data_IF_679214127575
#
_entry.id   IF_679214127575
#
_cell.length_a   1.000
_cell.length_b   1.000
_cell.length_c   1.000
_cell.angle_alpha   90.00
_cell.angle_beta   90.00
_cell.angle_gamma   90.00
#
_symmetry.space_group_name_H-M   'P 1'
#
loop_
_entity.id
_entity.type
_entity.pdbx_description
1 polymer ?
#
# COMPACT_ATOMS: atom_id res chain seq x y z
N UNK A 1 18.91 -14.39 3.45
CA UNK A 1 17.60 -13.06 4.29
C UNK A 1 17.25 -12.66 2.94
N UNK A 2 16.05 -12.23 3.66
CA UNK A 2 14.92 -11.73 2.27
C UNK A 2 15.34 -10.58 1.97
N UNK A 3 14.98 -10.46 0.65
CA UNK A 3 15.43 -9.05 0.27
C UNK A 3 14.20 -8.71 -0.18
N UNK A 4 12.78 -8.21 0.75
CA UNK A 4 12.09 -7.89 1.08
C UNK A 4 12.25 -6.71 1.97
N UNK A 5 11.37 -5.55 1.22
CA UNK A 5 11.29 -4.12 1.82
C UNK A 5 10.05 -4.13 2.55
N UNK A 6 10.10 -3.03 3.56
CA UNK A 6 8.96 -2.29 3.86
C UNK A 6 8.46 -1.18 2.90
N UNK A 7 7.32 -0.68 2.65
CA UNK A 7 7.08 0.15 2.04
C UNK A 7 5.61 0.76 2.57
N UNK A 8 5.10 2.16 2.74
CA UNK A 8 4.29 2.60 3.02
C UNK A 8 3.90 3.15 1.75
N UNK A 9 2.74 2.69 0.99
CA UNK A 9 1.84 3.24 -0.23
C UNK A 9 0.53 4.36 -0.19
N UNK A 10 1.52 5.69 -0.25
CA UNK A 10 0.20 6.52 -0.21
C UNK A 10 -0.45 6.91 -1.32
N UNK A 11 -2.13 7.55 -1.55
CA UNK A 11 -2.31 7.99 -3.14
C UNK A 11 -3.21 9.21 -2.45
N UNK A 12 -3.30 9.96 -3.69
CA UNK A 12 -4.42 10.90 -3.90
C UNK A 12 -4.67 10.64 -5.34
N UNK A 13 -5.91 10.43 -5.18
CA UNK A 13 -6.72 10.06 -6.48
C UNK A 13 -7.94 11.07 -6.63
N UNK A 14 -8.20 11.56 -7.80
CA UNK A 14 -9.27 12.79 -8.00
C UNK A 14 -10.41 11.57 -8.20
N UNK A 15 -10.55 10.87 -9.21
CA UNK A 15 -11.50 10.26 -9.59
C UNK A 15 -11.82 9.11 -9.01
N UNK A 16 -13.34 8.74 -8.94
CA UNK A 16 -14.12 7.55 -7.63
C UNK A 16 -13.51 6.72 -8.80
N UNK A 17 -13.56 6.45 -10.02
CA UNK A 17 -13.87 4.72 -10.50
C UNK A 17 -11.52 4.34 -10.60
N UNK A 18 -11.04 5.72 -11.49
CA UNK A 18 -9.82 5.27 -10.85
C UNK A 18 -8.99 4.73 -9.29
N UNK A 19 -9.74 5.65 -8.41
CA UNK A 19 -9.50 5.30 -6.78
C UNK A 19 -10.45 3.72 -6.68
N UNK A 20 -11.09 3.55 -7.19
CA UNK A 20 -11.34 1.71 -7.05
C UNK A 20 -10.79 0.71 -7.64
N UNK A 21 -10.26 1.26 -8.93
CA UNK A 21 -9.22 0.36 -9.28
C UNK A 21 -7.67 0.44 -8.62
N UNK A 22 -7.33 1.90 -8.17
CA UNK A 22 -6.22 1.52 -7.20
C UNK A 22 -6.37 0.73 -6.35
N UNK A 23 -7.19 1.18 -5.02
CA UNK A 23 -7.78 0.43 -3.67
C UNK A 23 -7.86 -0.87 -4.06
N UNK A 24 -8.28 -1.77 -5.03
CA UNK A 24 -8.45 -2.96 -5.47
C UNK A 24 -7.07 -3.62 -6.18
N UNK A 25 -5.97 -3.03 -6.54
CA UNK A 25 -5.21 -2.86 -7.06
C UNK A 25 -4.13 -3.46 -5.33
N UNK A 26 -4.23 -2.51 -4.63
CA UNK A 26 -3.50 -1.95 -3.38
C UNK A 26 -3.38 -3.86 -2.49
N UNK A 27 -4.68 -3.66 -2.62
CA UNK A 27 -5.13 -5.21 -1.72
C UNK A 27 -4.31 -6.54 -2.11
N UNK A 28 -3.92 -6.20 -3.36
CA UNK A 28 -3.11 -7.62 -3.67
C UNK A 28 -1.55 -7.60 -3.56
N UNK A 29 -1.21 -5.96 -3.19
CA UNK A 29 0.13 -5.80 -2.70
C UNK A 29 0.92 -5.35 -1.58
N UNK A 30 -0.11 -4.86 -0.55
CA UNK A 30 -0.03 -4.98 0.99
C UNK A 30 -1.67 -4.57 1.84
N UNK A 31 -1.16 -4.19 3.11
CA UNK A 31 -2.15 -4.43 4.06
C UNK A 31 -2.85 -2.32 3.98
N UNK A 32 -3.96 -2.97 4.29
CA UNK A 32 -5.13 -1.65 4.22
C UNK A 32 -4.70 -1.15 5.52
N UNK A 33 -3.76 0.39 5.40
CA UNK A 33 -4.10 1.06 7.18
C UNK A 33 -5.11 2.36 6.93
N UNK A 34 -5.35 3.18 6.14
CA UNK A 34 -5.84 3.77 6.04
C UNK A 34 -6.80 4.44 4.29
N UNK A 35 -7.63 5.20 4.76
CA UNK A 35 -8.33 5.00 2.83
C UNK A 35 -7.55 5.42 1.73
N UNK A 36 -6.27 6.42 2.26
CA UNK A 36 -5.47 6.63 0.97
C UNK A 36 -3.99 6.11 1.66
N UNK A 37 -3.69 4.85 2.50
CA UNK A 37 -2.29 4.64 2.92
C UNK A 37 -2.54 2.97 3.09
N UNK A 38 -1.77 2.25 2.00
CA UNK A 38 -1.24 0.67 2.19
C UNK A 38 0.13 0.84 3.31
N UNK A 39 0.58 -0.46 3.86
CA UNK A 39 1.38 -0.95 4.39
C UNK A 39 1.88 -2.28 3.10
N UNK A 40 3.21 -2.06 2.76
CA UNK A 40 3.70 -3.02 1.78
C UNK A 40 4.72 -3.81 2.11
N UNK A 41 4.60 -5.11 1.92
CA UNK A 41 6.26 -5.72 2.07
C UNK A 41 6.22 -6.59 0.79
N UNK A 42 6.85 -6.20 -0.07
CA UNK A 42 7.46 -6.23 -0.86
C UNK A 42 9.08 -6.38 -1.71
N UNK A 43 9.28 -7.66 -2.60
CA UNK A 43 10.32 -7.97 -3.14
C UNK A 43 10.74 -6.62 -4.06
N UNK A 44 12.20 -6.33 -5.13
CA UNK A 44 12.06 -6.08 -6.27
C UNK A 44 11.63 -5.87 -7.14
N UNK A 45 11.01 -7.34 -7.26
CA UNK A 45 10.12 -7.95 -8.02
C UNK A 45 8.72 -7.24 -7.81
N UNK A 46 7.88 -7.39 -6.95
CA UNK A 46 6.72 -7.37 -6.90
C UNK A 46 6.82 -5.83 -6.46
N UNK A 47 7.77 -4.83 -6.34
CA UNK A 47 7.64 -3.46 -6.23
C UNK A 47 7.23 -3.07 -7.94
N UNK A 48 8.38 -3.15 -8.67
CA UNK A 48 8.45 -3.07 -10.22
C UNK A 48 7.07 -3.13 -10.73
N UNK A 49 6.35 -4.78 -10.46
CA UNK A 49 5.06 -4.73 -10.76
C UNK A 49 4.02 -3.88 -10.21
N UNK A 50 4.07 -3.87 -8.94
CA UNK A 50 3.36 -2.84 -7.89
C UNK A 50 3.27 -1.33 -9.25
N UNK A 51 4.22 -1.14 -9.04
CA UNK A 51 4.44 0.20 -10.13
C UNK A 51 4.18 0.28 -11.72
N UNK A 52 4.02 -0.78 -12.09
CA UNK A 52 3.80 -0.66 -13.34
C UNK A 52 2.06 -0.52 -13.51
N UNK A 53 1.49 -1.60 -12.93
CA UNK A 53 0.06 -1.39 -12.32
C UNK A 53 -0.38 -0.68 -12.08
N UNK A 54 -0.23 0.48 -11.14
CA UNK A 54 -0.37 1.72 -11.14
C UNK A 54 -0.37 2.91 -12.08
N UNK A 55 0.58 2.90 -12.95
CA UNK A 55 1.56 3.97 -14.13
C UNK A 55 0.07 3.49 -14.56
N UNK A 56 -0.48 2.42 -14.79
CA UNK A 56 -1.90 2.03 -16.33
C UNK A 56 -2.81 2.27 -15.36
N UNK A 57 -3.09 2.55 -14.23
CA UNK A 57 -4.65 3.24 -14.01
C UNK A 57 -4.41 4.53 -13.32
N UNK A 58 -3.48 5.33 -13.06
CA UNK A 58 -3.40 6.82 -12.64
C UNK A 58 -3.17 7.45 -13.70
N UNK A 59 -3.27 8.88 -13.68
CA UNK A 59 -3.83 10.01 -14.76
C UNK A 59 -2.93 10.92 -14.12
N UNK A 60 -1.68 10.93 -14.80
CA UNK A 60 -0.78 11.82 -14.87
C UNK A 60 -1.19 13.37 -14.58
N UNK A 61 -0.73 14.08 -13.34
CA UNK A 61 -1.44 15.59 -13.25
C UNK A 61 -2.37 16.10 -12.56
N UNK A 62 -3.23 15.03 -12.34
CA UNK A 62 -4.85 14.49 -11.81
C UNK A 62 -4.76 13.49 -10.38
N UNK A 63 -3.66 12.74 -10.54
CA UNK A 63 -3.59 11.62 -9.58
C UNK A 63 -1.99 11.62 -8.93
N UNK A 64 -2.06 11.33 -7.80
CA UNK A 64 -0.50 11.55 -6.88
C UNK A 64 -0.38 9.88 -6.08
N UNK A 65 0.71 9.47 -6.04
CA UNK A 65 1.20 8.35 -5.44
C UNK A 65 2.29 8.43 -4.83
N UNK A 66 2.37 7.83 -3.92
CA UNK A 66 3.90 8.32 -3.12
C UNK A 66 4.28 6.85 -2.66
N UNK A 67 5.77 6.44 -2.94
CA UNK A 67 6.12 4.97 -2.49
C UNK A 67 6.95 5.48 -1.16
N UNK A 68 7.26 4.97 -0.45
CA UNK A 68 8.08 5.24 0.81
C UNK A 68 9.04 4.41 0.96
N UNK A 69 9.81 4.05 0.98
CA UNK A 69 11.15 2.94 1.63
C UNK A 69 11.23 2.93 2.83
N UNK A 70 10.69 2.52 3.62
CA UNK A 70 10.97 2.52 5.34
C UNK A 70 12.21 1.54 5.91
N UNK A 71 12.55 0.66 5.21
CA UNK A 71 13.90 -0.44 5.48
C UNK A 71 12.93 -2.02 4.85
N UNK A 72 14.09 -2.88 5.51
CA UNK A 72 14.18 -4.23 5.39
C UNK A 72 13.07 -4.82 6.46
N UNK A 73 12.14 -5.37 5.47
CA UNK A 73 10.90 -6.06 6.08
C UNK A 73 11.52 -6.89 7.48
N UNK A 74 12.17 -7.20 7.72
CA UNK A 74 12.19 -8.18 8.53
C UNK A 74 12.72 -7.52 10.11
N UNK A 75 13.33 -6.43 9.65
CA UNK A 75 14.02 -5.27 11.05
C UNK A 75 12.92 -3.89 11.31
N UNK A 76 12.32 -3.86 10.12
CA UNK A 76 11.74 -2.70 10.46
C UNK A 76 10.07 -2.64 11.10
N UNK A 77 9.88 -2.28 12.18
CA UNK A 77 8.86 -2.03 12.75
C UNK A 77 8.29 -0.61 12.63
N UNK A 78 6.67 -0.69 12.47
CA UNK A 78 5.90 0.81 11.57
C UNK A 78 5.31 1.18 13.20
N UNK A 79 5.99 2.41 13.63
CA UNK A 79 5.38 2.67 14.85
C UNK A 79 4.12 3.88 14.00
N UNK A 80 2.78 3.44 14.42
CA UNK A 80 1.50 4.56 13.97
C UNK A 80 1.29 4.85 15.55
N UNK A 81 1.12 6.31 15.36
CA UNK A 81 0.20 6.84 16.52
C UNK A 81 -1.34 7.29 15.69
N UNK A 82 -2.69 7.42 16.73
CA UNK A 82 -3.83 7.60 15.67
C UNK A 82 -4.31 9.04 16.97
N UNK A 83 -5.11 9.71 16.12
CA UNK A 83 -5.19 10.69 16.54
C UNK A 83 -7.08 10.64 16.43
N UNK A 84 -8.08 10.66 17.13
CA UNK A 84 -9.44 10.61 17.00
C UNK A 84 -10.28 9.36 16.67
N UNK A 85 -9.73 8.66 15.26
CA UNK A 85 -10.35 7.52 15.55
C UNK A 85 -9.46 6.58 15.70
N UNK A 86 -9.60 5.19 16.78
CA UNK A 86 -8.72 3.98 16.77
C UNK A 86 -8.19 3.50 15.96
N UNK A 87 -6.60 3.22 15.37
CA UNK A 87 -6.49 2.62 14.46
C UNK A 87 -5.99 0.88 14.97
N UNK A 88 -6.69 0.30 13.96
CA UNK A 88 -6.81 -1.07 13.73
C UNK A 88 -6.32 -1.68 12.24
N UNK A 89 -4.99 -2.14 11.73
CA UNK A 89 -5.00 -3.05 10.87
C UNK A 89 -5.37 -3.80 10.88
N UNK A 90 -6.38 -3.86 9.64
CA UNK A 90 -7.16 -4.89 8.93
C UNK A 90 -6.55 -6.15 8.98
N UNK A 91 -6.06 -7.08 10.12
CA UNK A 91 -5.61 -8.30 9.90
C UNK A 91 -6.66 -8.99 8.88
N UNK A 92 -5.86 -9.47 8.16
CA UNK A 92 -6.43 -10.67 7.56
C UNK A 92 -6.46 -12.27 8.19
N UNK A 93 -7.22 -12.15 8.93
CA UNK A 93 -7.58 -13.75 9.10
C UNK A 93 -7.68 -14.33 7.97
N UNK A 94 -7.35 -15.49 7.62
CA UNK A 94 -7.75 -16.34 6.73
C UNK A 94 -8.93 -17.26 7.57
N UNK A 95 -10.17 -16.66 6.31
CA UNK A 95 -11.28 -17.65 7.11
C UNK A 95 -11.59 -19.01 6.50
N UNK A 96 -10.81 -19.94 7.33
CA UNK A 96 -11.06 -21.31 6.62
C UNK A 96 -12.92 -21.93 6.82
N UNK A 97 -13.50 -22.01 5.59
CA UNK A 97 -14.68 -22.25 5.33
C UNK A 97 -14.23 -23.85 5.10
#
# INVERSE_FOLDING_TARGET
MSDERTYIVTYDISDTRRWRRVFRTMNGFGEWLQLSVFQCRLSRRRRAELETKLREIIKAGEDHVLVIDIGPADKTDIAVMSIGKTFSAIERQAVVV
#
